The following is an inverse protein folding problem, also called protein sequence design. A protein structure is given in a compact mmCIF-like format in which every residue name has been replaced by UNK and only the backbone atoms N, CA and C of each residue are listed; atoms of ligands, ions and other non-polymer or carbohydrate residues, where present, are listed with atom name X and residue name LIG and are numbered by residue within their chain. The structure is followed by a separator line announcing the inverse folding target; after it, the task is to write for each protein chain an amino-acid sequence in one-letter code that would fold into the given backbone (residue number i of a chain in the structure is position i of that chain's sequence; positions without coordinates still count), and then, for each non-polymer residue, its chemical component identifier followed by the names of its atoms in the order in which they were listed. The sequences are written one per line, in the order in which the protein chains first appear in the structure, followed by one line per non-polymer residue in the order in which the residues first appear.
data_IF_779041880314
#
_entry.id   IF_779041880314
#
_cell.length_a   1.000
_cell.length_b   1.000
_cell.length_c   1.000
_cell.angle_alpha   90.00
_cell.angle_beta   90.00
_cell.angle_gamma   90.00
#
_symmetry.space_group_name_H-M   'P 1'
#
loop_
_entity.id
_entity.type
_entity.pdbx_description
1 polymer ?
#
# COMPACT_ATOMS: atom_id res chain seq x y z
N UNK A 1 19.19 -9.75 -17.83
CA UNK A 1 18.12 -9.22 -17.55
C UNK A 1 17.54 -10.12 -16.17
N UNK A 2 17.09 -9.50 -15.02
CA UNK A 2 16.97 -9.94 -13.63
C UNK A 2 15.12 -10.67 -13.84
N UNK A 3 14.70 -11.87 -13.32
CA UNK A 3 13.41 -12.57 -13.44
C UNK A 3 13.13 -11.75 -12.02
N UNK A 4 11.68 -11.25 -12.44
CA UNK A 4 10.69 -10.41 -11.74
C UNK A 4 9.45 -11.60 -11.51
N UNK A 5 8.92 -11.49 -10.26
CA UNK A 5 7.20 -11.73 -9.97
C UNK A 5 7.07 -10.46 -9.50
N UNK A 6 6.10 -10.58 -9.81
CA UNK A 6 5.20 -8.98 -10.03
C UNK A 6 4.08 -9.61 -9.02
N UNK A 7 3.30 -8.71 -8.25
CA UNK A 7 2.29 -9.20 -7.52
C UNK A 7 1.87 -7.40 -7.15
N UNK A 8 0.79 -7.22 -7.72
CA UNK A 8 0.09 -5.49 -7.82
C UNK A 8 -1.36 -5.64 -7.81
N UNK A 9 -1.45 -4.63 -7.04
CA UNK A 9 -2.96 -3.90 -7.19
C UNK A 9 -3.13 -2.61 -7.54
N UNK A 10 -4.24 -1.87 -7.42
CA UNK A 10 -4.69 -0.75 -7.48
C UNK A 10 -4.02 0.00 -9.21
N UNK A 11 -4.24 1.20 -8.92
CA UNK A 11 -3.17 2.12 -9.84
C UNK A 11 -1.96 2.26 -9.57
N UNK A 12 -1.37 2.53 -8.53
CA UNK A 12 0.14 1.72 -8.87
C UNK A 12 0.57 0.58 -9.07
N UNK A 13 0.04 -0.75 -8.77
CA UNK A 13 0.13 -1.70 -9.47
C UNK A 13 0.27 -1.49 -10.66
N UNK A 14 -0.56 -1.32 -11.38
CA UNK A 14 -0.81 -1.19 -12.91
C UNK A 14 -0.05 0.18 -12.94
N UNK A 15 0.59 1.33 -13.03
CA UNK A 15 1.78 2.14 -13.64
C UNK A 15 2.86 1.64 -13.71
N UNK A 16 3.43 1.15 -12.25
CA UNK A 16 4.37 0.33 -11.95
C UNK A 16 4.78 -0.43 -12.63
N UNK A 17 3.90 -1.63 -13.01
CA UNK A 17 4.14 -2.56 -14.30
C UNK A 17 4.08 -1.85 -15.61
N UNK A 18 3.51 -1.22 -16.14
CA UNK A 18 3.32 -0.65 -17.41
C UNK A 18 4.86 0.10 -17.60
N UNK A 19 5.07 0.58 -16.93
CA UNK A 19 6.71 1.08 -16.90
C UNK A 19 7.69 0.55 -16.96
N UNK A 20 7.33 -0.92 -15.86
CA UNK A 20 8.26 -1.99 -16.72
C UNK A 20 8.45 -2.91 -17.68
N UNK A 21 7.00 -2.55 -18.31
CA UNK A 21 7.22 -3.41 -19.55
C UNK A 21 7.45 -2.39 -20.24
N UNK A 22 7.24 -1.19 -20.58
CA UNK A 22 8.22 0.20 -21.47
C UNK A 22 9.33 -0.71 -21.42
N UNK A 23 9.79 -1.04 -20.63
CA UNK A 23 11.29 -1.19 -20.37
C UNK A 23 12.06 -2.44 -21.03
N UNK A 24 11.32 -3.24 -20.88
CA UNK A 24 11.35 -4.48 -21.73
C UNK A 24 11.76 -5.57 -20.27
N UNK A 25 11.67 -5.04 -18.62
CA UNK A 25 11.94 -5.67 -17.61
C UNK A 25 11.55 -7.50 -17.78
N UNK A 26 11.98 -8.48 -17.05
CA UNK A 26 11.45 -9.94 -17.63
C UNK A 26 10.57 -10.06 -16.30
N UNK A 27 9.34 -9.66 -16.84
CA UNK A 27 8.45 -10.24 -15.86
C UNK A 27 8.22 -11.80 -15.94
N UNK A 28 8.36 -12.85 -14.87
CA UNK A 28 8.33 -14.12 -14.83
C UNK A 28 6.84 -14.72 -14.26
N UNK A 29 6.07 -13.93 -13.92
CA UNK A 29 5.11 -14.24 -13.56
C UNK A 29 4.42 -13.46 -12.44
N UNK A 30 3.34 -13.06 -12.71
CA UNK A 30 2.06 -12.24 -11.97
C UNK A 30 1.17 -12.81 -10.85
N UNK A 31 1.10 -12.01 -9.83
CA UNK A 31 0.05 -12.53 -8.97
C UNK A 31 -0.81 -11.41 -8.68
N UNK A 32 -2.09 -11.48 -8.81
CA UNK A 32 -3.23 -10.56 -8.68
C UNK A 32 -4.11 -10.73 -7.50
N UNK A 33 -4.94 -9.86 -7.24
CA UNK A 33 -5.63 -11.01 -6.28
C UNK A 33 -7.32 -11.30 -6.65
N UNK A 34 -8.25 -11.97 -5.84
CA UNK A 34 -9.44 -12.76 -6.81
C UNK A 34 -9.84 -11.45 -7.27
N UNK A 35 -10.95 -11.66 -7.74
CA UNK A 35 -11.67 -11.01 -8.84
C UNK A 35 -12.07 -10.04 -7.96
N UNK A 36 -13.16 -10.58 -6.67
CA UNK A 36 -13.49 -9.43 -5.49
C UNK A 36 -12.68 -8.49 -5.43
N UNK A 37 -11.44 -8.71 -5.13
CA UNK A 37 -10.37 -8.00 -4.28
C UNK A 37 -9.63 -7.15 -5.35
N UNK A 38 -10.06 -7.47 -6.48
CA UNK A 38 -8.53 -7.23 -7.65
C UNK A 38 -9.64 -5.32 -8.16
N UNK A 39 -8.16 -4.07 -7.66
CA UNK A 39 -8.81 -3.05 -8.15
C UNK A 39 -7.52 -2.97 -9.64
N UNK A 40 -7.90 -2.72 -10.74
CA UNK A 40 -7.08 -2.21 -12.24
C UNK A 40 -7.10 -3.92 -12.25
N UNK A 41 -7.60 -5.01 -11.79
CA UNK A 41 -6.45 -6.24 -11.45
C UNK A 41 -6.92 -7.04 -13.41
N UNK A 42 -7.57 -6.66 -14.39
CA UNK A 42 -7.68 -6.97 -15.57
C UNK A 42 -6.75 -5.94 -16.67
N UNK A 43 -6.56 -4.58 -16.31
CA UNK A 43 -5.54 -4.08 -17.05
C UNK A 43 -4.32 -4.72 -16.32
N UNK A 44 -3.98 -4.90 -15.32
CA UNK A 44 -2.71 -5.57 -14.96
C UNK A 44 -2.61 -6.49 -15.30
N UNK A 45 -3.10 -7.45 -15.60
CA UNK A 45 -3.12 -9.13 -16.02
C UNK A 45 -3.30 -8.61 -17.87
N UNK A 46 -3.69 -7.98 -18.28
CA UNK A 46 -3.64 -7.52 -19.92
C UNK A 46 -2.25 -6.81 -20.47
N UNK A 47 -1.85 -6.00 -19.37
CA UNK A 47 -0.35 -5.26 -19.33
C UNK A 47 0.67 -6.19 -18.97
N UNK A 48 0.68 -7.65 -18.35
CA UNK A 48 1.76 -8.12 -18.33
C UNK A 48 2.13 -9.22 -19.66
N UNK A 49 1.08 -9.42 -20.34
CA UNK A 49 1.14 -9.81 -21.39
C UNK A 49 1.17 -11.69 -21.67
N UNK A 50 1.17 -12.00 -20.31
CA UNK A 50 1.63 -13.34 -19.51
C UNK A 50 0.48 -14.28 -20.51
N UNK A 51 1.27 -15.32 -20.85
CA UNK A 51 0.30 -16.59 -20.51
C UNK A 51 -0.49 -17.04 -19.32
N UNK A 52 -1.79 -17.48 -19.08
CA UNK A 52 -2.53 -17.71 -18.21
C UNK A 52 -1.91 -18.43 -16.78
N UNK A 53 -0.88 -19.76 -17.45
CA UNK A 53 -0.41 -20.46 -16.61
C UNK A 53 0.63 -19.52 -15.57
N UNK A 54 1.07 -18.53 -16.03
CA UNK A 54 2.07 -17.78 -15.37
C UNK A 54 1.37 -16.37 -14.57
N UNK A 55 -0.20 -16.59 -14.19
CA UNK A 55 -0.97 -15.53 -13.62
C UNK A 55 -1.49 -16.36 -12.43
N UNK A 56 -1.11 -16.11 -11.21
CA UNK A 56 -1.50 -16.87 -9.66
C UNK A 56 -2.70 -15.88 -9.45
N UNK A 57 -3.07 -16.19 -8.15
CA UNK A 57 -4.56 -15.56 -7.07
C UNK A 57 -3.57 -15.73 -6.12
N UNK A 58 -3.42 -13.91 -5.31
CA UNK A 58 -2.91 -13.98 -4.31
C UNK A 58 -3.52 -14.99 -3.18
N UNK A 59 -4.49 -15.10 -3.23
CA UNK A 59 -4.53 -16.59 -1.92
C UNK A 59 -4.45 -18.32 -2.34
N UNK A 60 -3.38 -18.08 -3.11
CA UNK A 60 -2.28 -18.97 -3.64
C UNK A 60 -0.97 -19.49 -2.91
N UNK A 61 -1.03 -17.60 -2.49
CA UNK A 61 0.85 -17.51 -2.72
C UNK A 61 1.61 -18.79 -1.55
N UNK A 62 1.23 -18.90 -0.67
CA UNK A 62 1.24 -19.05 0.61
C UNK A 62 1.41 -21.25 0.50
N UNK A 63 1.02 -21.68 -0.50
CA UNK A 63 0.53 -22.90 -0.71
C UNK A 63 1.76 -23.61 -1.11
N UNK A 64 1.94 -24.84 -0.89
CA UNK A 64 3.24 -25.80 -1.59
C UNK A 64 3.19 -25.61 -3.24
N UNK A 65 2.61 -25.95 -3.85
CA UNK A 65 2.22 -26.18 -5.45
C UNK A 65 2.58 -24.41 -6.11
N UNK A 66 2.16 -23.34 -5.13
CA UNK A 66 2.64 -22.59 -5.72
C UNK A 66 4.06 -22.22 -5.53
N UNK A 67 4.66 -22.65 -4.18
CA UNK A 67 5.94 -22.58 -3.53
C UNK A 67 6.60 -22.89 -4.36
N UNK A 68 6.50 -24.13 -5.28
CA UNK A 68 6.89 -25.29 -6.05
C UNK A 68 7.12 -24.46 -7.55
N UNK A 69 6.36 -24.10 -7.81
CA UNK A 69 5.88 -23.37 -8.63
C UNK A 69 7.26 -22.27 -8.95
N UNK A 70 7.47 -21.62 -8.39
CA UNK A 70 8.46 -20.24 -7.80
C UNK A 70 9.83 -20.90 -7.72
N UNK A 71 10.05 -21.65 -7.37
CA UNK A 71 11.53 -22.44 -7.01
C UNK A 71 11.61 -23.31 -9.05
N UNK A 72 10.68 -23.23 -9.58
CA UNK A 72 10.57 -24.01 -11.49
C UNK A 72 11.22 -22.16 -12.20
N UNK A 73 10.15 -20.98 -11.70
CA UNK A 73 10.41 -19.91 -12.29
C UNK A 73 11.68 -19.03 -11.56
N UNK A 74 12.22 -19.56 -10.55
CA UNK A 74 13.44 -18.64 -10.12
C UNK A 74 13.84 -17.26 -10.36
N UNK A 75 12.31 -16.32 -9.36
CA UNK A 75 12.07 -15.47 -10.00
C UNK A 75 13.05 -14.73 -8.90
N UNK A 76 14.67 -13.73 -9.08
CA UNK A 76 15.52 -12.92 -8.74
C UNK A 76 15.21 -11.91 -7.54
N UNK A 77 13.78 -11.20 -7.93
CA UNK A 77 13.17 -10.25 -7.08
C UNK A 77 11.86 -10.60 -7.04
N UNK A 78 11.22 -10.28 -6.07
CA UNK A 78 9.63 -10.10 -5.97
C UNK A 78 9.40 -9.25 -5.71
N UNK A 79 8.48 -8.07 -6.30
CA UNK A 79 8.34 -6.76 -6.26
C UNK A 79 6.45 -6.84 -5.63
N UNK A 80 6.27 -6.27 -4.13
CA UNK A 80 4.72 -6.08 -3.98
C UNK A 80 4.74 -5.04 -3.96
N UNK A 81 3.71 -4.79 -4.83
CA UNK A 81 2.85 -3.36 -5.48
C UNK A 81 1.75 -3.18 -4.79
N UNK A 82 0.96 -2.42 -3.75
CA UNK A 82 -0.12 -2.18 -3.37
C UNK A 82 -0.92 -3.61 -2.98
N UNK A 83 0.15 -4.44 -2.85
CA UNK A 83 -0.35 -5.89 -2.66
C UNK A 83 -0.63 -6.61 -1.32
N UNK A 84 -1.76 -6.96 -0.90
CA UNK A 84 -1.98 -7.14 0.89
C UNK A 84 -1.88 -8.32 1.32
N UNK A 85 -1.65 -9.07 0.73
CA UNK A 85 -0.99 -10.61 1.34
C UNK A 85 0.20 -10.84 1.72
N UNK A 86 0.39 -11.21 3.20
CA UNK A 86 1.76 -11.39 3.50
C UNK A 86 2.60 -12.76 2.80
N UNK A 87 3.46 -12.64 2.92
CA UNK A 87 4.48 -13.70 2.17
C UNK A 87 5.23 -14.43 3.61
N UNK A 88 5.18 -15.91 3.30
CA UNK A 88 5.55 -16.60 4.19
C UNK A 88 6.98 -16.75 3.89
N UNK A 89 8.06 -16.91 4.72
CA UNK A 89 9.77 -17.46 5.28
C UNK A 89 10.16 -17.89 3.87
N UNK A 90 9.51 -19.51 3.70
CA UNK A 90 9.82 -20.23 2.10
C UNK A 90 9.42 -19.61 0.74
N UNK A 91 8.92 -18.45 0.62
CA UNK A 91 9.06 -17.82 -0.59
C UNK A 91 9.98 -16.17 -0.42
N UNK A 92 9.71 -15.73 0.91
CA UNK A 92 10.96 -14.50 0.77
C UNK A 92 12.06 -15.34 0.55
N UNK A 93 12.95 -16.63 0.81
CA UNK A 93 13.91 -17.17 0.54
C UNK A 93 14.14 -17.54 -0.93
N UNK A 94 13.33 -17.57 -1.54
CA UNK A 94 13.74 -17.70 -2.57
C UNK A 94 14.33 -16.54 -3.89
N UNK A 95 14.06 -15.17 -4.18
CA UNK A 95 14.93 -14.52 -4.75
C UNK A 95 16.16 -14.00 -4.34
N UNK A 96 16.83 -14.21 -4.83
CA UNK A 96 18.53 -13.74 -4.39
C UNK A 96 18.72 -11.86 -3.86
N UNK A 97 17.53 -11.64 -4.74
CA UNK A 97 17.62 -9.64 -4.39
C UNK A 97 16.62 -9.34 -3.06
N UNK A 98 15.94 -10.46 -2.79
CA UNK A 98 14.78 -10.62 -1.98
C UNK A 98 13.50 -9.95 -2.30
N UNK A 99 12.60 -9.89 -1.30
CA UNK A 99 11.32 -9.63 -1.42
C UNK A 99 11.50 -7.68 -1.13
N UNK A 100 10.51 -6.93 -2.64
CA UNK A 100 10.28 -5.80 -2.05
C UNK A 100 8.74 -5.21 -1.65
N UNK A 101 8.42 -4.43 -0.75
CA UNK A 101 7.38 -3.61 -0.64
C UNK A 101 7.15 -2.04 -1.19
N UNK A 102 6.44 -2.18 -1.69
CA UNK A 102 6.46 -0.45 -1.91
C UNK A 102 4.84 0.01 -1.12
N UNK A 103 5.10 1.15 -0.21
CA UNK A 103 4.20 1.08 0.95
C UNK A 103 3.78 2.44 0.98
N UNK A 104 2.71 3.02 1.18
CA UNK A 104 2.12 4.41 1.10
C UNK A 104 2.56 4.95 2.21
N UNK A 105 2.91 4.71 2.83
CA UNK A 105 3.57 5.88 4.19
C UNK A 105 5.20 5.85 4.33
N UNK A 106 5.63 6.81 5.29
CA UNK A 106 6.82 7.12 5.96
C UNK A 106 7.21 6.10 7.21
N UNK A 107 7.82 4.92 6.98
CA UNK A 107 8.03 4.32 8.11
C UNK A 107 9.18 4.78 8.54
N UNK A 108 8.79 4.65 9.57
CA UNK A 108 8.40 3.58 10.92
C UNK A 108 6.85 4.19 10.74
N UNK A 109 6.52 5.32 10.44
CA UNK A 109 4.79 5.40 11.35
C UNK A 109 4.01 5.26 9.92
N UNK A 110 3.05 4.90 10.04
CA UNK A 110 1.50 4.32 9.17
C UNK A 110 2.10 2.96 8.85
N UNK A 111 2.47 1.92 9.67
CA UNK A 111 2.48 0.17 9.10
C UNK A 111 1.21 -0.07 9.43
N UNK A 112 0.96 -0.97 8.40
CA UNK A 112 -0.35 -1.69 8.08
C UNK A 112 -1.35 -0.97 7.09
N UNK A 113 -2.82 -1.84 7.13
CA UNK A 113 -3.40 -0.45 6.57
C UNK A 113 -4.14 0.94 6.80
N UNK A 114 -4.59 1.24 5.65
CA UNK A 114 -4.98 3.37 5.57
C UNK A 114 -3.92 3.90 6.41
N UNK A 115 -2.31 3.48 6.00
CA UNK A 115 -1.54 4.85 6.38
C UNK A 115 -1.98 6.24 5.98
N UNK A 116 -2.85 6.23 4.67
CA UNK A 116 -3.36 7.77 4.22
C UNK A 116 -3.89 8.18 5.73
N UNK A 117 -4.80 7.43 6.21
CA UNK A 117 -5.75 7.78 7.31
C UNK A 117 -4.95 8.19 8.76
N UNK A 118 -4.04 6.62 9.06
CA UNK A 118 -3.56 7.39 10.29
C UNK A 118 -2.38 8.16 10.58
N UNK A 119 -1.49 8.71 9.36
CA UNK A 119 -0.88 10.22 8.88
C UNK A 119 -1.62 11.53 9.22
N UNK A 120 -2.79 11.48 8.90
CA UNK A 120 -4.03 12.66 9.42
C UNK A 120 -4.07 12.29 11.29
N UNK A 121 -4.90 11.22 11.57
CA UNK A 121 -5.72 11.06 12.72
C UNK A 121 -4.53 11.26 13.69
N UNK A 122 -2.84 10.15 13.73
CA UNK A 122 -1.73 10.39 14.34
C UNK A 122 -1.36 11.71 14.37
N UNK A 123 -1.39 12.51 13.34
CA UNK A 123 -0.54 13.69 12.79
C UNK A 123 0.89 13.34 12.70
N UNK A 124 0.98 11.80 12.32
CA UNK A 124 2.29 11.79 11.58
C UNK A 124 3.02 11.79 10.62
N UNK A 125 4.03 11.42 10.32
CA UNK A 125 4.98 11.95 8.51
C UNK A 125 4.23 11.03 7.61
N UNK A 126 3.62 11.73 6.65
CA UNK A 126 3.24 10.69 5.68
C UNK A 126 4.11 10.84 4.43
N UNK A 127 4.27 9.98 3.54
CA UNK A 127 4.73 9.84 2.70
C UNK A 127 5.21 8.36 1.53
N UNK A 128 5.92 7.84 1.02
CA UNK A 128 6.32 6.30 0.25
C UNK A 128 7.44 5.72 1.10
N UNK A 129 7.58 4.80 0.82
CA UNK A 129 8.68 4.29 1.37
C UNK A 129 8.97 2.52 0.27
N UNK A 130 9.82 2.58 0.19
CA UNK A 130 10.21 1.00 -0.57
C UNK A 130 11.10 0.17 0.54
N UNK A 131 10.54 -0.36 0.86
CA UNK A 131 11.69 -1.44 1.81
C UNK A 131 11.48 -3.20 1.29
N UNK A 132 12.30 -3.63 2.26
CA UNK A 132 12.42 -4.97 1.98
C UNK A 132 10.81 -5.96 2.50
N UNK A 133 10.53 -6.58 2.69
CA UNK A 133 9.67 -7.62 3.25
C UNK A 133 10.93 -8.42 4.09
N UNK A 134 10.03 -8.30 5.30
CA UNK A 134 10.62 -9.11 6.42
C UNK A 134 9.29 -10.36 7.44
N UNK A 135 9.51 -10.35 8.77
CA UNK A 135 8.52 -11.84 8.87
C UNK A 135 7.94 -10.52 9.56
N UNK A 136 7.85 -9.29 10.20
CA UNK A 136 6.71 -8.48 10.28
C UNK A 136 6.22 -8.10 9.33
N UNK A 137 5.09 -7.06 10.19
CA UNK A 137 4.31 -5.98 8.74
C UNK A 137 4.63 -4.99 8.72
N UNK A 138 5.71 -4.94 7.64
CA UNK A 138 5.98 -3.10 7.15
C UNK A 138 7.18 -2.78 8.08
N UNK A 139 7.67 -4.01 8.39
CA UNK A 139 9.29 -3.70 9.36
C UNK A 139 10.60 -3.98 8.90
N UNK A 140 10.64 -4.68 7.75
CA UNK A 140 11.82 -4.69 6.76
C UNK A 140 12.94 -3.38 6.61
N UNK A 141 14.39 -3.69 6.14
CA UNK A 141 14.75 -2.67 5.67
C UNK A 141 14.52 -1.80 5.09
N UNK A 142 14.42 -0.70 4.59
CA UNK A 142 14.04 0.73 4.34
C UNK A 142 15.54 0.85 3.04
N UNK A 143 15.07 0.69 1.92
CA UNK A 143 15.93 1.15 1.01
C UNK A 143 15.88 2.46 0.20
N UNK A 144 14.62 3.29 0.13
CA UNK A 144 14.44 4.71 0.35
C UNK A 144 13.02 5.11 0.60
N UNK A 145 13.01 6.38 1.07
CA UNK A 145 11.68 7.14 1.15
C UNK A 145 11.61 8.35 0.76
N UNK A 146 10.29 8.75 0.39
CA UNK A 146 9.60 10.02 -0.15
C UNK A 146 9.04 10.58 1.03
N UNK A 147 9.26 12.18 1.34
CA UNK A 147 8.36 12.23 2.15
C UNK A 147 7.00 13.02 1.79
N UNK A 148 6.05 12.96 2.14
CA UNK A 148 4.89 14.05 1.25
C UNK A 148 4.09 14.41 2.30
N UNK A 149 4.25 16.31 1.75
CA UNK A 149 3.26 16.99 2.87
C UNK A 149 1.85 16.77 3.13
N UNK A 150 1.41 16.74 4.37
CA UNK A 150 -0.02 16.92 4.55
C UNK A 150 -0.85 18.41 4.88
N UNK A 151 -1.27 18.75 3.63
CA UNK A 151 -2.02 19.73 4.22
C UNK A 151 -3.26 20.10 5.39
N UNK A 152 -3.53 20.90 5.91
CA UNK A 152 -5.17 20.87 6.81
C UNK A 152 -6.36 20.45 5.94
N UNK A 153 -6.34 20.97 4.35
CA UNK A 153 -7.56 20.53 3.71
C UNK A 153 -7.41 18.97 3.09
N UNK A 154 -6.11 18.26 3.17
CA UNK A 154 -6.02 17.38 2.46
C UNK A 154 -7.59 15.87 3.20
N UNK A 155 -8.24 15.50 2.53
CA UNK A 155 -9.02 14.15 2.87
C UNK A 155 -8.11 13.01 2.60
N UNK A 156 -8.65 11.73 3.64
CA UNK A 156 -8.56 10.54 3.25
C UNK A 156 -7.80 10.29 1.64
N UNK A 157 -9.03 10.93 0.85
CA UNK A 157 -8.52 10.58 -0.36
C UNK A 157 -7.54 11.57 -1.57
N UNK A 158 -7.60 12.69 -1.38
CA UNK A 158 -6.32 13.67 -1.45
C UNK A 158 -5.15 13.15 -1.00
N UNK A 159 -5.21 13.10 0.05
CA UNK A 159 -3.68 12.37 0.65
C UNK A 159 -3.19 11.09 0.01
N UNK A 160 -4.52 9.82 -0.22
CA UNK A 160 -4.22 8.84 -0.96
C UNK A 160 -3.41 9.06 -2.32
N UNK A 161 -3.93 9.97 -3.02
CA UNK A 161 -3.96 10.05 -4.15
C UNK A 161 -2.26 10.93 -4.36
N UNK A 162 -1.94 11.59 -3.49
CA UNK A 162 -0.70 12.25 -3.23
C UNK A 162 0.36 11.03 -2.83
N UNK A 163 0.22 10.05 -1.98
CA UNK A 163 1.03 9.13 -1.62
C UNK A 163 1.11 7.88 -2.90
N UNK A 164 0.15 7.89 -3.56
CA UNK A 164 0.01 6.69 -4.61
C UNK A 164 0.71 7.32 -5.54
N UNK A 165 0.63 8.75 -6.15
CA UNK A 165 1.77 9.29 -7.07
C UNK A 165 3.31 9.15 -6.92
N UNK A 166 3.38 9.47 -5.14
CA UNK A 166 4.77 9.71 -4.59
C UNK A 166 5.65 7.92 -4.48
N UNK A 167 4.67 7.20 -4.33
CA UNK A 167 5.40 5.70 -4.52
C UNK A 167 5.23 5.34 -6.37
N UNK A 168 4.53 6.15 -6.91
CA UNK A 168 5.51 5.40 -8.44
C UNK A 168 6.40 6.18 -9.25
N UNK A 169 6.81 7.43 -8.35
CA UNK A 169 7.61 8.01 -8.56
C UNK A 169 8.92 7.42 -8.04
N UNK A 170 9.02 7.32 -6.68
CA UNK A 170 9.80 6.84 -5.95
C UNK A 170 10.55 5.38 -6.61
N UNK A 171 9.44 4.74 -6.86
CA UNK A 171 10.22 3.39 -7.48
C UNK A 171 10.45 3.37 -8.94
N UNK A 172 10.49 4.21 -9.64
CA UNK A 172 11.01 4.42 -10.83
C UNK A 172 12.36 5.34 -10.70
N UNK A 173 12.20 6.22 -9.83
CA UNK A 173 13.78 6.65 -9.56
C UNK A 173 14.95 5.93 -9.21
N UNK A 174 14.12 4.42 -8.24
CA UNK A 174 15.14 3.85 -7.56
C UNK A 174 15.62 2.57 -8.09
N UNK A 175 14.71 2.09 -9.13
CA UNK A 175 14.74 0.77 -9.70
C UNK A 175 16.05 0.43 -10.30
N UNK A 176 16.68 0.98 -10.92
CA UNK A 176 18.11 0.56 -11.51
C UNK A 176 19.41 0.09 -10.03
N UNK A 177 18.96 1.19 -9.45
CA UNK A 177 20.08 0.92 -8.43
C UNK A 177 18.98 -0.80 -7.64
N UNK A 178 17.72 -0.78 -7.53
CA UNK A 178 17.35 -2.07 -6.94
C UNK A 178 17.90 -3.42 -7.47
N UNK A 179 17.25 -3.03 -9.03
CA UNK A 179 18.31 -4.11 -9.92
C UNK A 179 19.29 -4.62 -10.18
N UNK A 180 20.66 -3.68 -9.97
CA UNK A 180 21.73 -3.76 -9.59
C UNK A 180 22.04 -4.19 -8.32
N UNK A 181 21.22 -4.40 -7.25
CA UNK A 181 22.02 -4.91 -5.54
C UNK A 181 22.37 -4.02 -5.27
N UNK A 182 22.72 -2.67 -5.38
CA UNK A 182 23.45 -1.40 -4.79
C UNK A 182 22.79 -0.78 -4.20
N UNK A 183 21.21 -0.93 -3.78
CA UNK A 183 20.77 -0.22 -3.18
C UNK A 183 21.09 0.09 -1.88
N UNK A 184 20.74 0.97 -0.98
CA UNK A 184 21.10 0.88 0.63
C UNK A 184 19.97 0.08 0.97
N UNK A 185 20.44 -0.40 2.60
CA UNK A 185 19.16 -1.07 3.43
C UNK A 185 19.68 -0.42 4.55
N UNK A 186 18.69 0.16 5.17
CA UNK A 186 18.91 1.32 6.22
C UNK A 186 17.22 0.56 7.49
N UNK A 187 17.85 -0.54 8.79
CA UNK A 187 17.28 -0.55 9.95
C UNK A 187 16.09 0.01 10.00
N UNK A 188 14.81 -0.12 10.29
CA UNK A 188 13.80 0.41 10.84
C UNK A 188 14.06 1.21 12.56
N UNK A 189 14.34 2.03 12.61
CA UNK A 189 13.57 2.03 14.57
C UNK A 189 12.93 1.40 15.32
N UNK A 190 13.16 0.93 16.27
CA UNK A 190 12.07 0.31 17.21
C UNK A 190 11.04 1.31 17.05
N UNK A 191 10.94 2.38 17.39
CA UNK A 191 9.74 3.70 17.37
C UNK A 191 9.41 3.58 16.00
N UNK A 192 7.84 4.29 16.54
CA UNK A 192 6.56 3.77 14.94
C UNK A 192 5.25 3.96 15.48
N UNK A 193 4.62 4.06 14.59
CA UNK A 193 3.02 3.65 14.67
C UNK A 193 2.36 2.40 13.59
N UNK A 194 1.97 1.38 14.77
CA UNK A 194 0.88 0.14 14.07
C UNK A 194 -0.36 0.08 13.85
N UNK A 195 -1.23 0.17 13.34
CA UNK A 195 -2.90 -0.44 12.95
C UNK A 195 -3.10 -1.38 12.50
N UNK A 196 -4.16 -1.32 12.91
CA UNK A 196 -5.02 -2.91 12.07
C UNK A 196 -6.33 -2.24 11.90
N UNK A 197 -6.92 -2.71 10.95
CA UNK A 197 -8.16 -3.13 10.21
C UNK A 197 -9.29 -2.81 11.57
N UNK A 198 -9.12 -3.41 12.90
CA UNK A 198 -10.06 -3.04 13.74
C UNK A 198 -9.78 -1.67 14.09
N UNK A 199 -9.08 -1.03 14.13
CA UNK A 199 -8.50 -0.10 14.58
C UNK A 199 -9.27 1.13 13.82
N UNK A 200 -9.59 1.03 12.66
CA UNK A 200 -10.11 1.92 11.94
C UNK A 200 -11.88 2.09 12.05
N UNK A 201 -11.99 1.23 12.82
CA UNK A 201 -13.43 0.73 13.10
C UNK A 201 -14.05 1.53 14.58
N UNK A 202 -13.06 1.63 15.14
CA UNK A 202 -13.16 2.56 16.57
C UNK A 202 -13.17 4.14 16.59
N UNK A 203 -12.81 4.80 15.04
CA UNK A 203 -12.88 6.09 15.08
C UNK A 203 -13.91 6.74 14.12
N UNK A 204 -14.98 5.64 13.40
CA UNK A 204 -15.62 5.62 12.67
C UNK A 204 -16.92 6.07 13.11
N UNK A 205 -17.26 5.83 14.33
CA UNK A 205 -18.47 6.05 15.19
C UNK A 205 -18.12 7.25 15.89
N UNK A 206 -18.88 8.52 15.55
CA UNK A 206 -18.88 9.43 16.18
C UNK A 206 -20.52 9.57 17.07
N UNK A 207 -19.74 9.65 18.64
CA UNK A 207 -21.26 9.73 19.64
C UNK A 207 -21.36 10.81 19.79
N UNK A 208 -22.39 11.04 19.54
CA UNK A 208 -23.60 12.62 20.15
C UNK A 208 -23.38 13.16 21.49
N UNK A 209 -23.32 12.41 21.73
CA UNK A 209 -23.19 12.81 23.19
C UNK A 209 -22.20 12.72 24.07
N UNK A 210 -21.09 12.37 23.31
CA UNK A 210 -19.08 12.34 23.89
C UNK A 210 -18.46 13.90 23.73
N UNK A 211 -18.01 14.29 24.15
CA UNK A 211 -17.19 15.59 24.08
C UNK A 211 -15.76 15.37 23.25
N UNK A 212 -15.34 15.76 22.10
CA UNK A 212 -14.25 15.37 20.94
C UNK A 212 -13.67 17.09 21.38
N UNK A 213 -12.04 16.97 21.24
CA UNK A 213 -10.99 17.93 20.86
C UNK A 213 -11.38 18.08 19.45
N UNK A 214 -11.88 19.57 18.99
CA UNK A 214 -12.75 20.07 17.56
C UNK A 214 -11.34 19.57 16.40
N UNK A 215 -10.00 19.22 16.90
CA UNK A 215 -9.04 19.32 15.73
C UNK A 215 -9.06 18.13 15.33
N UNK A 216 -9.36 16.81 16.57
CA UNK A 216 -9.47 15.31 16.47
C UNK A 216 -10.25 15.46 15.53
N UNK A 217 -11.70 15.75 16.30
CA UNK A 217 -12.62 15.30 15.25
C UNK A 217 -12.71 15.92 13.91
N UNK A 218 -12.57 17.04 13.50
CA UNK A 218 -12.31 17.32 12.18
C UNK A 218 -10.99 16.07 11.54
N UNK A 219 -9.67 16.14 12.20
CA UNK A 219 -9.13 15.14 11.46
C UNK A 219 -9.46 13.59 11.63
N UNK A 220 -10.48 13.23 11.90
CA UNK A 220 -10.63 12.13 11.89
C UNK A 220 -11.93 11.95 10.71
N UNK A 221 -13.05 13.12 10.72
CA UNK A 221 -14.08 13.22 9.54
C UNK A 221 -13.41 13.28 8.18
N UNK A 222 -12.05 14.29 8.33
CA UNK A 222 -11.24 14.43 6.99
C UNK A 222 -10.81 13.11 6.57
N UNK A 223 -9.85 12.59 7.32
CA UNK A 223 -9.39 11.31 7.25
C UNK A 223 -10.23 9.80 6.61
N UNK A 224 -11.32 10.18 6.98
CA UNK A 224 -12.49 9.11 6.54
C UNK A 224 -13.25 9.69 5.48
N UNK A 225 -12.61 11.16 4.83
CA UNK A 225 -13.97 11.33 4.00
C UNK A 225 -13.21 10.62 2.78
N UNK A 226 -13.44 9.61 1.89
CA UNK A 226 -12.82 9.20 0.73
C UNK A 226 -14.05 8.37 -0.05
N UNK A 227 -14.96 9.24 -1.10
CA UNK A 227 -15.53 8.20 -2.00
C UNK A 227 -15.76 7.39 -2.64
N UNK A 228 -16.27 6.51 -2.68
CA UNK A 228 -17.16 5.60 -2.52
C UNK A 228 -17.26 5.26 -1.05
N UNK A 229 -16.07 5.12 -0.44
CA UNK A 229 -15.76 3.87 0.33
C UNK A 229 -17.08 4.58 1.81
N UNK A 230 -16.63 4.02 2.52
CA UNK A 230 -17.23 4.47 4.02
C UNK A 230 -16.93 4.88 4.83
N UNK A 231 -17.10 6.17 5.47
CA UNK A 231 -17.03 7.59 6.06
C UNK A 231 -17.26 7.16 7.73
N UNK A 232 -16.68 8.11 8.56
CA UNK A 232 -17.42 8.41 9.91
C UNK A 232 -18.84 8.53 9.81
N UNK A 233 -19.16 8.26 10.72
CA UNK A 233 -20.34 8.10 10.65
C UNK A 233 -21.36 8.75 12.23
N UNK A 234 -22.49 8.77 12.29
CA UNK A 234 -23.26 8.63 13.10
C UNK A 234 -24.39 8.20 13.57
N UNK A 235 -24.81 7.05 14.49
CA UNK A 235 -25.94 6.51 15.16
C UNK A 235 -27.04 7.34 15.69
N UNK A 236 -28.29 7.43 15.11
CA UNK A 236 -29.10 8.47 15.72
C UNK A 236 -30.22 7.81 16.37
N UNK A 237 -31.16 8.57 17.40
CA UNK A 237 -32.06 7.44 18.31
C UNK A 237 -33.31 6.31 17.51
N UNK A 238 -33.22 6.87 16.70
CA UNK A 238 -34.60 6.04 15.70
C UNK A 238 -33.24 5.26 14.81
N UNK A 239 -32.00 4.78 15.01
CA UNK A 239 -31.22 3.64 14.52
C UNK A 239 -30.45 3.82 13.28
N UNK A 240 -31.29 4.87 12.68
CA UNK A 240 -30.49 4.88 11.64
C UNK A 240 -28.84 6.04 10.78
N UNK A 241 -27.79 4.74 10.79
CA UNK A 241 -26.80 5.36 10.45
C UNK A 241 -26.45 6.25 9.10
N UNK A 242 -25.82 7.40 9.88
CA UNK A 242 -25.91 8.69 9.08
C UNK A 242 -24.13 8.98 8.90
N UNK A 243 -23.31 8.78 7.75
CA UNK A 243 -22.68 9.36 7.15
C UNK A 243 -22.07 10.70 6.78
N UNK A 244 -20.80 10.90 7.78
CA UNK A 244 -20.30 12.31 7.31
C UNK A 244 -19.35 12.16 6.78
N UNK A 245 -18.95 13.48 5.66
CA UNK A 245 -17.88 13.51 4.38
C UNK A 245 -17.76 15.19 5.11
N UNK A 246 -16.93 15.66 4.89
CA UNK A 246 -16.16 17.04 5.15
C UNK A 246 -15.36 17.70 3.55
N UNK A 247 -16.08 18.62 3.82
CA UNK A 247 -15.00 19.52 2.42
C UNK A 247 -14.31 21.11 2.93
N UNK A 248 -12.92 20.89 2.85
CA UNK A 248 -12.23 21.92 3.57
C UNK A 248 -11.38 22.92 2.39
N UNK A 249 -11.74 24.32 2.59
CA UNK A 249 -11.00 25.00 2.17
C UNK A 249 -10.04 26.21 2.23
N UNK A 250 -9.66 26.53 1.70
CA UNK A 250 -8.93 27.84 2.17
C UNK A 250 -9.76 28.97 1.78
N UNK A 251 -9.94 30.21 2.30
CA UNK A 251 -10.84 31.34 2.43
C UNK A 251 -9.60 31.76 1.46
N UNK A 252 -10.51 32.28 0.01
CA UNK A 252 -9.87 33.25 -0.46
C UNK A 252 -9.73 34.67 -0.35
N UNK A 253 -8.65 35.04 0.01
CA UNK A 253 -8.61 36.87 0.27
C UNK A 253 -8.80 37.84 -0.52
#
# INVERSE_FOLDING_TARGET
MIRILYMGNNLAGLEVLKWLKDRNENIVGLVVHPPEKRKYGEEIIHTSGLPSEFIFSGVEINQTNFLDRMRELKPEIILSIFFHYTLRNELMQIPRLGCLNLHPAYLPYGKGPYPNVWSIVDRTPAGATLHYIDKGIDTGDIIVQKKVIVDFTDTGESLYRKLEKACIELFRENWEAIKKGTNKRISQPASGTYHTLKDVTKIDEIKLDENYEAGYLIDVLRARTFPPHESAYVILSDGRKIYIRVSLEEAQE
#
